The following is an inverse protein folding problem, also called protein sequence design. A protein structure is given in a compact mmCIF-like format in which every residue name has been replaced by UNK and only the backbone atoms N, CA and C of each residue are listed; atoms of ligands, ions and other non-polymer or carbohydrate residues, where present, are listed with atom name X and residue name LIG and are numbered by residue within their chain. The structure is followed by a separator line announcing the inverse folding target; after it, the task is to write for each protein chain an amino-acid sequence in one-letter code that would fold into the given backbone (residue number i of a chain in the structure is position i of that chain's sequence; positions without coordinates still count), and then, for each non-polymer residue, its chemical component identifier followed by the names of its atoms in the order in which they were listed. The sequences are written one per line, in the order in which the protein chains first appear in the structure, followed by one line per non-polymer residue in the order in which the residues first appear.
data_IF_976412896541
#
_entry.id   IF_976412896541
#
_cell.length_a   1.000
_cell.length_b   1.000
_cell.length_c   1.000
_cell.angle_alpha   90.00
_cell.angle_beta   90.00
_cell.angle_gamma   90.00
#
_symmetry.space_group_name_H-M   'P 1'
#
loop_
_entity.id
_entity.type
_entity.pdbx_description
1 polymer ?
#
# COMPACT_ATOMS: atom_id res chain seq x y z
N UNK A 1 46.03 61.70 13.75
CA UNK A 1 44.82 61.18 14.37
C UNK A 1 43.35 60.66 13.78
N UNK A 2 43.11 59.98 12.61
CA UNK A 2 42.74 58.24 12.26
C UNK A 2 41.06 58.58 13.22
N UNK A 3 39.63 58.60 12.00
CA UNK A 3 38.49 58.02 11.78
C UNK A 3 38.45 57.96 10.31
N UNK A 4 38.73 56.77 10.10
CA UNK A 4 38.50 56.46 8.28
C UNK A 4 37.53 55.20 8.71
N UNK A 5 36.53 55.26 8.13
CA UNK A 5 36.11 54.22 7.39
C UNK A 5 35.40 53.08 8.71
N UNK A 6 34.51 53.61 9.16
CA UNK A 6 33.38 51.87 9.86
C UNK A 6 32.04 51.91 9.85
N UNK A 7 31.68 52.74 8.76
CA UNK A 7 30.18 52.81 9.00
C UNK A 7 29.56 52.24 7.28
N UNK A 8 29.80 51.65 6.63
CA UNK A 8 29.27 51.06 5.50
C UNK A 8 29.85 49.89 5.55
N UNK A 9 30.43 48.97 6.23
CA UNK A 9 30.76 47.18 6.17
C UNK A 9 29.82 47.03 6.89
N UNK A 10 28.82 47.83 8.08
CA UNK A 10 27.75 46.74 8.65
C UNK A 10 26.13 46.39 7.85
N UNK A 11 25.77 47.56 6.87
CA UNK A 11 24.87 47.19 6.25
C UNK A 11 25.16 46.44 5.10
N UNK A 12 26.10 45.91 4.09
CA UNK A 12 26.37 44.66 3.63
C UNK A 12 26.73 43.59 4.07
N UNK A 13 26.79 43.64 5.69
CA UNK A 13 27.23 42.14 5.98
C UNK A 13 25.59 41.95 6.46
N UNK A 14 24.45 42.26 6.63
CA UNK A 14 23.17 42.03 6.46
C UNK A 14 22.51 41.39 5.39
N UNK A 15 23.32 41.43 4.14
CA UNK A 15 22.37 40.99 2.60
C UNK A 15 23.32 39.78 2.84
N UNK A 16 23.68 38.93 3.73
CA UNK A 16 24.23 37.60 3.44
C UNK A 16 24.05 37.30 4.89
N UNK A 17 23.05 37.27 5.82
CA UNK A 17 22.13 36.66 6.29
C UNK A 17 20.71 35.89 5.85
N UNK A 18 21.85 34.92 5.27
CA UNK A 18 20.50 33.93 5.09
C UNK A 18 18.81 34.23 5.20
N UNK A 19 18.41 34.18 3.78
CA UNK A 19 17.30 33.34 3.61
C UNK A 19 17.93 32.13 4.25
N UNK A 20 17.76 31.46 5.12
CA UNK A 20 17.45 30.37 5.30
C UNK A 20 15.90 30.18 4.81
N UNK A 21 16.43 30.06 3.62
CA UNK A 21 14.94 29.12 3.09
C UNK A 21 14.39 28.12 3.91
N UNK A 22 13.20 28.39 4.61
CA UNK A 22 12.54 27.66 5.32
C UNK A 22 12.16 26.60 4.42
N UNK A 23 12.76 25.41 3.95
CA UNK A 23 12.76 24.70 3.06
C UNK A 23 11.78 23.98 4.06
N UNK A 24 10.45 23.66 3.88
CA UNK A 24 9.34 23.28 4.39
C UNK A 24 9.60 21.91 3.77
N UNK A 25 10.15 20.94 4.87
CA UNK A 25 10.81 19.73 4.64
C UNK A 25 9.53 18.79 4.24
N UNK A 26 8.38 19.17 4.34
CA UNK A 26 6.96 18.61 3.79
C UNK A 26 7.12 18.72 2.20
N UNK A 27 7.77 20.21 1.81
CA UNK A 27 7.40 20.16 0.10
C UNK A 27 8.70 19.75 -0.77
N UNK A 28 9.85 19.32 -0.30
CA UNK A 28 10.89 18.73 -0.39
C UNK A 28 10.97 17.25 -0.78
N UNK A 29 10.07 16.48 0.30
CA UNK A 29 9.78 15.21 0.03
C UNK A 29 9.19 14.89 -1.30
N UNK A 30 7.84 16.21 -1.45
CA UNK A 30 7.13 15.82 -2.40
C UNK A 30 7.63 15.89 -4.11
N UNK A 31 9.44 16.73 -4.09
CA UNK A 31 10.05 16.39 -5.13
C UNK A 31 10.54 15.56 -5.58
N UNK A 32 11.16 14.34 -4.44
CA UNK A 32 12.07 13.07 -4.68
C UNK A 32 11.21 12.66 -5.31
N UNK A 33 11.93 11.47 -5.77
CA UNK A 33 10.91 10.45 -6.70
C UNK A 33 10.41 9.07 -5.28
N UNK A 34 9.19 9.18 -5.55
CA UNK A 34 8.67 8.16 -4.21
C UNK A 34 7.99 6.68 -5.27
N UNK A 35 8.79 6.40 -5.96
CA UNK A 35 8.60 4.94 -6.94
C UNK A 35 8.59 4.30 -6.27
N UNK A 36 9.80 4.45 -5.41
CA UNK A 36 10.10 3.13 -4.32
C UNK A 36 9.32 2.51 -3.48
N UNK A 37 8.42 3.58 -2.94
CA UNK A 37 7.22 3.43 -1.71
C UNK A 37 6.13 2.28 -2.50
N UNK A 38 6.09 2.33 -3.74
CA UNK A 38 4.70 1.26 -4.18
C UNK A 38 5.89 0.36 -5.42
N UNK A 39 7.19 0.02 -5.11
CA UNK A 39 7.69 -0.91 -5.93
C UNK A 39 7.48 -2.60 -5.36
N UNK A 40 7.29 -3.60 -5.83
CA UNK A 40 7.31 -4.67 -5.19
C UNK A 40 5.91 -5.32 -4.30
N UNK A 41 5.14 -4.87 -4.03
CA UNK A 41 4.28 -4.72 -3.18
C UNK A 41 2.97 -5.52 -3.39
N UNK A 42 2.61 -6.57 -1.85
CA UNK A 42 1.96 -7.51 -2.39
C UNK A 42 0.99 -7.31 -0.77
N UNK A 43 -0.38 -6.96 -1.87
CA UNK A 43 -1.29 -7.02 0.00
C UNK A 43 -2.56 -7.59 -0.41
N UNK A 44 -3.34 -7.86 0.95
CA UNK A 44 -5.06 -8.31 0.42
C UNK A 44 -6.12 -7.87 1.30
N UNK A 45 -6.74 -8.04 0.54
CA UNK A 45 -8.39 -7.28 0.79
C UNK A 45 -9.53 -8.24 0.84
N UNK A 46 -10.64 -7.24 0.41
CA UNK A 46 -12.29 -7.79 0.11
C UNK A 46 -12.51 -7.16 -1.30
N UNK A 47 -13.40 -7.56 -2.14
CA UNK A 47 -14.07 -7.45 -2.83
C UNK A 47 -15.78 -7.79 -2.61
N UNK A 48 -16.10 -6.59 -2.77
CA UNK A 48 -17.80 -6.48 -2.88
C UNK A 48 -18.40 -6.77 -1.25
N UNK A 49 -19.43 -7.01 -0.98
CA UNK A 49 -20.54 -6.55 0.14
C UNK A 49 -19.94 -8.67 0.63
N UNK A 50 -19.99 -9.47 -0.10
CA UNK A 50 -19.72 -11.17 0.07
C UNK A 50 -18.07 -10.85 0.82
N UNK A 51 -17.58 -10.00 0.87
CA UNK A 51 -16.10 -9.92 1.37
C UNK A 51 -15.08 -10.41 0.26
N UNK A 52 -15.74 -11.34 -0.84
CA UNK A 52 -14.34 -12.38 -1.43
C UNK A 52 -13.27 -11.35 -1.39
N UNK A 53 -12.08 -12.79 -1.17
CA UNK A 53 -10.57 -12.05 -1.10
C UNK A 53 -10.45 -11.95 -2.65
N UNK A 54 -9.39 -10.62 -2.40
CA UNK A 54 -8.58 -9.90 -3.51
C UNK A 54 -7.19 -10.28 -3.33
N UNK A 55 -6.27 -10.72 -4.01
CA UNK A 55 -5.05 -10.20 -3.59
C UNK A 55 -4.19 -9.63 -4.83
N UNK A 56 -3.62 -8.35 -4.51
CA UNK A 56 -2.83 -7.43 -5.36
C UNK A 56 -1.49 -7.61 -5.61
N UNK A 57 -0.65 -7.56 -6.13
CA UNK A 57 0.30 -7.27 -6.75
C UNK A 57 0.68 -6.45 -7.01
N UNK A 58 1.68 -5.53 -6.99
CA UNK A 58 2.59 -4.34 -8.17
C UNK A 58 3.50 -4.84 -8.36
N UNK A 59 3.72 -4.91 -9.92
CA UNK A 59 4.85 -5.26 -10.52
C UNK A 59 5.95 -4.10 -11.24
N UNK A 60 5.98 -3.44 -11.27
CA UNK A 60 6.39 -2.00 -12.02
C UNK A 60 5.65 -0.69 -11.51
N UNK A 61 6.58 0.06 -11.10
CA UNK A 61 6.25 1.41 -11.12
C UNK A 61 7.24 2.61 -11.51
N UNK A 62 6.76 2.90 -12.57
CA UNK A 62 7.59 4.22 -13.21
C UNK A 62 7.09 6.21 -12.70
N UNK A 63 7.68 6.69 -12.60
CA UNK A 63 7.42 8.16 -12.22
C UNK A 63 6.89 9.01 -13.82
N UNK A 64 5.84 9.73 -13.48
CA UNK A 64 5.47 9.84 -14.82
C UNK A 64 5.42 11.73 -14.64
N UNK A 65 5.65 12.21 -13.46
CA UNK A 65 5.70 13.46 -13.12
C UNK A 65 6.16 13.70 -11.30
N UNK A 66 6.02 14.74 -11.10
CA UNK A 66 6.31 15.25 -9.42
C UNK A 66 5.46 14.25 -8.68
N UNK A 67 4.20 14.04 -8.80
CA UNK A 67 3.10 13.59 -8.28
C UNK A 67 2.43 12.55 -8.97
N UNK A 68 2.52 11.76 -9.93
CA UNK A 68 1.89 11.18 -11.00
C UNK A 68 2.99 9.55 -11.48
N UNK A 69 2.88 8.61 -11.02
CA UNK A 69 3.38 7.39 -11.06
C UNK A 69 2.10 6.52 -11.62
N UNK A 70 2.86 5.85 -12.92
CA UNK A 70 1.92 4.49 -13.50
C UNK A 70 2.62 3.36 -12.61
N UNK A 71 2.05 2.43 -12.62
CA UNK A 71 1.65 1.49 -11.83
C UNK A 71 1.40 0.73 -12.82
N UNK A 72 1.37 -0.80 -13.04
CA UNK A 72 1.21 -2.18 -13.58
C UNK A 72 1.42 -3.09 -11.95
N UNK A 73 0.31 -3.81 -12.45
CA UNK A 73 -0.18 -5.08 -11.24
C UNK A 73 -0.65 -6.56 -11.86
N UNK A 74 -0.88 -7.02 -10.71
CA UNK A 74 -2.15 -8.54 -11.15
C UNK A 74 -2.91 -8.49 -9.65
N UNK A 75 -3.94 -8.49 -10.32
CA UNK A 75 -5.10 -9.09 -9.26
C UNK A 75 -5.50 -10.89 -9.19
N UNK A 76 -5.54 -10.97 -8.17
CA UNK A 76 -5.96 -12.39 -8.24
C UNK A 76 -7.10 -12.58 -7.28
N UNK A 77 -8.48 -12.91 -7.55
CA UNK A 77 -9.65 -12.86 -6.75
C UNK A 77 -9.99 -14.57 -6.38
N UNK A 78 -10.10 -14.45 -5.43
CA UNK A 78 -10.34 -15.96 -4.98
C UNK A 78 -9.97 -17.18 -5.28
N UNK A 79 -8.29 -16.72 -5.24
CA UNK A 79 -7.43 -17.68 -5.42
C UNK A 79 -7.34 -18.14 -6.85
N UNK A 80 -8.25 -18.23 -8.04
CA UNK A 80 -8.65 -18.51 -9.44
C UNK A 80 -8.50 -17.86 -10.02
N UNK A 81 -9.00 -16.44 -9.98
CA UNK A 81 -8.86 -15.40 -11.07
C UNK A 81 -8.23 -14.28 -11.16
N UNK A 82 -7.09 -14.49 -12.03
CA UNK A 82 -5.90 -13.21 -12.14
C UNK A 82 -6.07 -12.78 -13.17
N UNK A 83 -5.86 -11.42 -12.96
CA UNK A 83 -6.03 -10.48 -13.76
C UNK A 83 -5.13 -9.65 -13.68
N UNK A 84 -4.11 -8.87 -15.04
CA UNK A 84 -3.52 -8.20 -14.89
C UNK A 84 -3.71 -6.87 -14.95
N UNK A 85 -3.48 -5.60 -14.67
CA UNK A 85 -3.95 -4.19 -14.43
C UNK A 85 -2.48 -3.20 -14.47
N UNK A 86 -3.20 -1.72 -15.09
CA UNK A 86 -2.50 -0.88 -15.12
C UNK A 86 -2.97 0.44 -14.88
N UNK A 87 -2.66 1.46 -14.28
CA UNK A 87 -3.06 3.01 -14.04
C UNK A 87 -2.20 3.37 -13.49
N UNK A 88 -2.86 4.96 -12.84
CA UNK A 88 -1.72 5.68 -12.06
C UNK A 88 -2.29 5.82 -10.74
N UNK A 89 -1.29 6.39 -9.83
CA UNK A 89 -1.25 7.02 -8.39
C UNK A 89 -0.66 8.26 -8.61
N UNK A 90 -1.62 9.09 -7.85
CA UNK A 90 -1.56 10.38 -7.69
C UNK A 90 -1.38 10.61 -6.38
N UNK A 91 -0.04 11.11 -6.05
CA UNK A 91 -0.01 11.66 -4.45
C UNK A 91 -0.28 13.06 -4.15
N UNK A 92 -1.13 13.35 -3.25
CA UNK A 92 -2.03 14.67 -3.04
C UNK A 92 -0.91 15.52 -2.16
N UNK A 93 -0.79 14.65 -0.82
CA UNK A 93 -0.48 15.32 0.49
C UNK A 93 0.58 14.38 1.06
N UNK A 94 1.14 14.51 2.36
CA UNK A 94 2.22 14.18 3.26
C UNK A 94 1.81 14.95 4.31
N UNK A 95 1.82 13.73 5.41
CA UNK A 95 2.03 13.98 6.92
C UNK A 95 3.56 13.94 7.57
N UNK A 96 4.12 14.47 7.95
CA UNK A 96 5.18 13.80 9.29
C UNK A 96 4.60 13.74 10.26
N UNK A 97 4.95 12.24 10.64
CA UNK A 97 4.17 11.82 12.49
C UNK A 97 5.65 12.40 13.43
N UNK A 98 5.45 13.90 13.27
CA UNK A 98 6.58 14.74 14.58
C UNK A 98 6.62 14.16 16.36
N UNK A 99 5.92 13.06 16.23
CA UNK A 99 5.73 12.94 17.76
C UNK A 99 4.98 11.61 18.15
N UNK A 100 4.76 10.70 17.23
CA UNK A 100 3.89 9.43 17.44
C UNK A 100 5.30 8.00 16.65
N UNK A 101 5.76 7.34 17.20
CA UNK A 101 6.05 5.56 16.80
C UNK A 101 7.66 5.44 16.63
N UNK A 102 8.53 6.35 16.49
CA UNK A 102 9.87 5.71 16.69
C UNK A 102 10.18 4.74 17.80
N UNK A 103 9.70 3.67 17.83
CA UNK A 103 10.01 2.38 18.76
C UNK A 103 10.79 1.64 18.27
N UNK A 104 11.72 1.22 19.26
CA UNK A 104 12.81 0.38 18.39
C UNK A 104 12.25 -0.68 16.91
N UNK A 105 10.90 -0.79 17.10
CA UNK A 105 10.53 -1.91 16.55
C UNK A 105 9.55 -1.02 15.06
N UNK A 106 9.66 -0.02 15.14
CA UNK A 106 8.58 1.18 14.24
C UNK A 106 9.59 1.89 13.74
N UNK A 107 9.75 2.14 12.85
CA UNK A 107 10.57 2.90 11.61
C UNK A 107 9.18 3.79 10.46
N UNK A 108 8.87 4.88 11.39
CA UNK A 108 7.96 5.93 10.38
C UNK A 108 8.52 7.12 10.69
N UNK A 109 8.31 8.09 9.04
CA UNK A 109 8.67 9.10 9.47
C UNK A 109 7.41 9.90 8.99
N UNK A 110 6.35 9.11 8.50
CA UNK A 110 4.76 10.10 8.32
C UNK A 110 4.44 9.12 7.00
N UNK A 111 3.45 9.48 6.33
CA UNK A 111 2.55 8.81 5.64
C UNK A 111 2.24 9.80 4.11
N UNK A 112 2.35 9.40 3.08
CA UNK A 112 1.60 9.82 1.82
C UNK A 112 0.45 9.72 1.52
N UNK A 113 -0.07 10.20 1.10
CA UNK A 113 -1.48 9.75 0.22
C UNK A 113 -2.10 10.30 -0.31
N UNK A 114 -3.26 9.79 -0.95
CA UNK A 114 -3.51 10.35 -2.27
C UNK A 114 -4.55 9.48 -3.54
N UNK A 115 -4.72 9.42 -4.65
CA UNK A 115 -5.49 9.16 -5.37
C UNK A 115 -4.91 8.03 -6.20
N UNK A 116 -5.58 6.47 -6.61
CA UNK A 116 -5.14 5.89 -7.38
C UNK A 116 -6.63 5.25 -8.28
N UNK A 117 -6.22 4.79 -9.42
CA UNK A 117 -7.05 4.33 -10.63
C UNK A 117 -6.07 3.41 -11.45
N UNK A 118 -6.72 1.94 -11.24
CA UNK A 118 -6.40 1.32 -12.20
C UNK A 118 -6.81 0.47 -13.25
N UNK A 119 -6.71 -0.03 -14.69
CA UNK A 119 -7.94 -0.86 -14.98
C UNK A 119 -7.11 -2.06 -15.65
N UNK A 120 -7.71 -3.15 -15.00
CA UNK A 120 -7.65 -4.99 -15.24
C UNK A 120 -7.84 -4.80 -16.76
N UNK A 121 -7.10 -5.82 -17.60
CA UNK A 121 -7.17 -5.93 -19.06
C UNK A 121 -7.22 -7.47 -19.23
N UNK A 122 -8.34 -7.86 -20.21
CA UNK A 122 -8.52 -9.47 -20.44
C UNK A 122 -10.14 -9.58 -20.62
N UNK A 123 -10.18 -10.54 -20.13
CA UNK A 123 -11.73 -10.78 -20.22
C UNK A 123 -12.79 -10.20 -19.45
N UNK A 124 -13.93 -9.27 -20.56
CA UNK A 124 -14.61 -8.81 -19.48
C UNK A 124 -15.60 -9.16 -18.85
N UNK A 125 -15.79 -10.39 -18.88
CA UNK A 125 -16.46 -11.22 -17.35
C UNK A 125 -15.91 -11.18 -16.35
N UNK A 126 -14.41 -10.84 -16.17
CA UNK A 126 -13.64 -11.09 -14.78
C UNK A 126 -13.10 -9.29 -14.35
N UNK A 127 -12.47 -8.82 -15.78
CA UNK A 127 -12.19 -7.57 -15.48
C UNK A 127 -12.77 -5.74 -15.31
N UNK A 128 -12.15 -4.87 -14.47
CA UNK A 128 -12.87 -3.74 -14.26
C UNK A 128 -11.72 -2.87 -13.87
N UNK A 129 -12.31 -1.70 -13.41
CA UNK A 129 -11.81 -0.72 -12.81
C UNK A 129 -11.60 -0.45 -11.64
N UNK A 130 -10.47 -0.66 -10.81
CA UNK A 130 -9.96 -0.34 -9.50
C UNK A 130 -9.94 0.98 -9.18
N UNK A 131 -10.61 2.19 -7.99
CA UNK A 131 -10.34 3.55 -7.81
C UNK A 131 -10.86 3.69 -6.83
N UNK A 132 -10.11 4.63 -5.98
CA UNK A 132 -10.23 4.87 -4.71
C UNK A 132 -8.94 5.95 -4.19
N UNK A 133 -8.98 5.83 -3.11
CA UNK A 133 -7.59 6.47 -2.29
C UNK A 133 -7.07 5.43 -1.47
N UNK A 134 -5.43 5.91 -1.22
CA UNK A 134 -4.57 5.07 -0.56
C UNK A 134 -3.44 6.46 0.59
N UNK A 135 -2.85 5.55 1.87
CA UNK A 135 -1.79 5.88 2.37
C UNK A 135 -0.92 4.69 2.77
N UNK A 136 0.33 5.57 2.25
CA UNK A 136 1.39 4.97 2.75
C UNK A 136 2.38 5.33 3.12
N UNK A 137 2.81 4.69 4.43
CA UNK A 137 4.13 4.62 5.35
C UNK A 137 5.34 4.74 4.76
N UNK A 138 6.20 5.70 4.85
CA UNK A 138 6.95 6.29 4.44
C UNK A 138 8.41 6.51 5.99
N UNK A 139 9.81 6.16 5.53
CA UNK A 139 10.33 6.66 6.24
C UNK A 139 11.94 7.35 5.51
N UNK A 140 12.83 8.33 6.25
CA UNK A 140 14.16 8.67 5.87
C UNK A 140 14.97 8.00 6.11
N UNK A 141 15.94 7.48 4.99
CA UNK A 141 17.37 7.34 5.13
C UNK A 141 18.03 7.57 4.40
N UNK A 142 18.79 8.73 5.24
CA UNK A 142 19.74 9.95 4.84
C UNK A 142 18.71 10.82 3.55
N UNK A 143 19.11 10.51 2.45
CA UNK A 143 18.05 11.40 1.56
C UNK A 143 17.09 10.58 0.68
N UNK A 144 17.08 9.39 1.16
CA UNK A 144 16.56 8.17 0.17
C UNK A 144 14.63 8.44 0.87
N UNK A 145 13.92 8.15 0.34
CA UNK A 145 12.61 7.54 0.68
C UNK A 145 12.41 6.12 0.87
N UNK A 146 11.94 5.48 1.61
CA UNK A 146 12.32 3.90 1.84
C UNK A 146 10.64 3.34 2.43
N UNK A 147 9.98 2.82 2.53
CA UNK A 147 8.68 1.91 3.04
C UNK A 147 9.07 2.04 4.19
N UNK A 148 8.12 2.68 5.39
CA UNK A 148 8.02 2.61 6.29
C UNK A 148 7.97 1.42 6.55
N UNK A 149 8.44 0.92 7.98
CA UNK A 149 8.71 -0.83 8.73
C UNK A 149 7.96 -0.86 10.11
N UNK A 150 7.24 -1.78 10.40
CA UNK A 150 6.58 -2.31 11.49
C UNK A 150 6.80 -3.64 11.77
N UNK A 151 7.63 -4.05 13.08
CA UNK A 151 8.02 -4.87 13.32
C UNK A 151 7.09 -5.36 14.44
N UNK A 152 5.93 -4.85 14.79
CA UNK A 152 5.38 -5.17 15.78
C UNK A 152 3.46 -5.50 15.05
N UNK A 153 3.47 -6.53 14.80
CA UNK A 153 2.23 -7.51 14.29
C UNK A 153 1.03 -6.95 14.73
N UNK A 154 1.18 -6.78 16.49
CA UNK A 154 -0.10 -6.47 17.18
C UNK A 154 -0.59 -5.20 17.26
N UNK A 155 0.64 -4.12 16.92
CA UNK A 155 -0.23 -2.98 17.00
C UNK A 155 -1.20 -2.42 15.43
N UNK A 156 -1.20 -3.56 14.57
CA UNK A 156 -2.15 -3.80 13.75
C UNK A 156 -2.54 -2.62 12.94
N UNK A 157 -1.33 -1.66 12.79
CA UNK A 157 -0.89 -0.38 11.76
C UNK A 157 -0.54 -0.70 10.74
N UNK A 158 -1.68 -0.27 9.64
CA UNK A 158 -1.42 -0.49 8.11
C UNK A 158 -0.27 0.83 7.88
N UNK A 159 0.75 0.13 7.56
CA UNK A 159 1.88 1.08 6.46
C UNK A 159 1.19 1.74 5.62
N UNK A 160 0.84 0.37 4.71
CA UNK A 160 -0.10 0.41 3.32
C UNK A 160 -1.42 -0.03 3.36
N UNK A 161 -2.27 0.86 2.66
CA UNK A 161 -3.65 1.13 2.88
C UNK A 161 -4.25 1.63 1.42
N UNK A 162 -5.15 0.89 0.89
CA UNK A 162 -5.84 1.59 -0.23
C UNK A 162 -7.01 0.83 0.04
N UNK A 163 -8.24 2.25 -0.51
CA UNK A 163 -9.88 2.02 0.00
C UNK A 163 -10.45 2.57 -1.60
N UNK A 164 -11.44 1.64 -1.56
CA UNK A 164 -12.05 1.94 -2.57
C UNK A 164 -13.00 0.98 -3.59
N UNK A 165 -13.03 1.09 -4.60
CA UNK A 165 -14.11 0.69 -5.07
C UNK A 165 -13.55 -0.31 -6.91
N UNK A 166 -13.89 -1.31 -7.07
CA UNK A 166 -13.84 -2.15 -8.31
C UNK A 166 -15.31 -1.73 -8.95
N UNK A 167 -15.60 -1.45 -10.41
CA UNK A 167 -16.23 -1.21 -10.96
C UNK A 167 -15.89 -1.97 -12.34
N UNK A 168 -17.41 -3.06 -13.18
CA UNK A 168 -16.87 -3.88 -14.18
C UNK A 168 -17.22 -2.55 -15.50
N UNK A 169 -16.87 -3.62 -16.61
CA UNK A 169 -17.19 -3.20 -17.59
C UNK A 169 -18.71 -2.86 -17.96
N UNK A 170 -19.99 -3.67 -17.16
CA UNK A 170 -21.16 -3.35 -17.04
C UNK A 170 -21.99 -2.81 -15.96
N UNK A 171 -20.52 -1.77 -15.42
CA UNK A 171 -21.47 -0.68 -14.34
C UNK A 171 -21.64 -1.18 -13.17
N UNK A 172 -21.25 -2.68 -13.02
CA UNK A 172 -21.59 -3.25 -11.20
C UNK A 172 -20.89 -2.78 -10.33
N UNK A 173 -20.90 -2.20 -9.19
CA UNK A 173 -19.76 -1.61 -8.82
C UNK A 173 -19.88 -2.28 -7.60
N UNK A 174 -18.63 -2.65 -6.29
CA UNK A 174 -18.27 -3.29 -5.64
C UNK A 174 -17.18 -2.69 -4.84
N UNK A 175 -17.53 -2.43 -3.32
CA UNK A 175 -16.32 -2.10 -2.42
C UNK A 175 -15.01 -2.88 -2.74
N UNK A 176 -13.90 -2.24 -2.89
CA UNK A 176 -12.54 -3.14 -3.11
C UNK A 176 -11.60 -2.48 -1.94
N UNK A 177 -10.81 -3.07 -0.78
CA UNK A 177 -10.16 -2.44 -0.24
C UNK A 177 -8.86 -3.63 0.26
N UNK A 178 -8.08 -3.28 0.36
CA UNK A 178 -6.83 -3.55 0.93
C UNK A 178 -5.50 -3.14 1.73
N UNK A 179 -5.16 -3.98 2.13
CA UNK A 179 -3.69 -3.25 2.77
C UNK A 179 -2.65 -3.82 3.35
N UNK A 180 -1.79 -4.31 3.90
CA UNK A 180 -0.93 -4.81 4.46
C UNK A 180 -0.94 -5.46 6.09
N UNK A 181 -2.08 -5.00 6.76
CA UNK A 181 -2.23 -5.48 7.85
C UNK A 181 -3.63 -5.77 8.33
N UNK A 182 -4.51 -4.64 8.36
CA UNK A 182 -5.76 -4.95 8.69
C UNK A 182 -6.71 -4.60 7.47
N UNK A 183 -7.39 -5.20 7.20
CA UNK A 183 -8.26 -5.04 5.99
C UNK A 183 -9.33 -4.15 6.23
N UNK A 184 -9.26 -2.72 5.58
CA UNK A 184 -10.29 -1.68 5.47
C UNK A 184 -11.31 -1.45 4.78
N UNK A 185 -12.66 -1.26 5.74
CA UNK A 185 -14.17 -1.46 4.96
C UNK A 185 -14.82 -3.03 5.24
N UNK A 186 -14.08 -3.93 5.74
CA UNK A 186 -14.66 -5.09 6.10
C UNK A 186 -15.82 -5.28 7.44
N UNK A 187 -16.91 -5.79 7.43
CA UNK A 187 -17.97 -5.93 8.37
C UNK A 187 -17.38 -6.05 10.03
N UNK A 188 -17.70 -5.90 10.63
CA UNK A 188 -17.50 -5.97 12.07
C UNK A 188 -17.45 -7.65 12.51
N UNK A 189 -18.17 -8.48 11.54
CA UNK A 189 -18.11 -9.68 12.04
C UNK A 189 -17.00 -10.31 10.92
N UNK A 190 -16.22 -10.04 9.78
CA UNK A 190 -15.87 -10.41 9.23
C UNK A 190 -14.65 -11.52 9.53
N UNK A 191 -13.52 -10.64 11.01
CA UNK A 191 -12.71 -11.51 11.04
C UNK A 191 -13.17 -11.59 12.75
N UNK A 192 -12.25 -12.61 13.86
CA UNK A 192 -11.93 -12.20 14.87
C UNK A 192 -10.23 -12.27 15.26
N UNK A 193 -9.79 -11.62 16.54
CA UNK A 193 -8.33 -11.58 16.46
C UNK A 193 -7.91 -12.57 17.60
N UNK A 194 -7.43 -13.11 17.53
CA UNK A 194 -6.68 -14.34 18.88
C UNK A 194 -6.08 -14.10 19.69
N UNK A 195 -5.49 -14.87 19.93
CA UNK A 195 -4.37 -14.67 21.29
C UNK A 195 -3.28 -13.58 20.99
N UNK A 196 -2.56 -14.57 19.70
CA UNK A 196 -1.71 -13.54 19.16
C UNK A 196 -1.75 -12.60 18.14
N UNK A 197 -2.39 -11.79 18.46
CA UNK A 197 -3.30 -10.79 17.38
C UNK A 197 -3.30 -11.13 16.03
N UNK A 198 -3.09 -12.29 15.66
CA UNK A 198 -3.46 -12.62 13.98
C UNK A 198 -4.99 -12.78 13.86
N UNK A 199 -5.41 -11.95 12.93
CA UNK A 199 -6.79 -12.07 12.35
C UNK A 199 -6.92 -13.04 11.77
N UNK A 200 -8.15 -13.92 12.27
CA UNK A 200 -8.81 -15.18 11.22
C UNK A 200 -10.24 -14.79 10.96
N UNK A 201 -10.47 -15.17 9.44
CA UNK A 201 -11.80 -15.19 9.14
C UNK A 201 -12.96 -15.78 9.39
N UNK A 202 -13.92 -14.92 9.96
CA UNK A 202 -14.79 -15.62 10.49
C UNK A 202 -15.95 -17.00 9.05
N UNK A 203 -16.47 -18.16 9.85
CA UNK A 203 -16.30 -19.12 9.22
C UNK A 203 -17.66 -18.71 7.75
N UNK A 204 -18.43 -17.38 7.94
CA UNK A 204 -19.04 -17.14 7.26
C UNK A 204 -18.33 -16.96 5.55
N UNK A 205 -17.48 -16.32 5.88
CA UNK A 205 -16.73 -15.36 4.40
C UNK A 205 -15.63 -16.65 3.98
N UNK A 206 -15.80 -17.85 4.98
CA UNK A 206 -13.88 -18.63 4.13
C UNK A 206 -14.44 -19.47 2.86
N UNK A 207 -15.84 -20.11 2.77
CA UNK A 207 -16.05 -20.16 1.22
C UNK A 207 -15.44 -18.99 -0.25
N UNK A 208 -15.45 -17.76 0.20
CA UNK A 208 -15.21 -16.50 -0.78
C UNK A 208 -13.59 -16.42 -0.47
N UNK A 209 -12.91 -17.43 -0.86
CA UNK A 209 -11.38 -17.25 -0.92
C UNK A 209 -10.13 -17.21 0.25
N UNK A 210 -10.89 -17.36 1.31
CA UNK A 210 -10.34 -17.19 2.87
C UNK A 210 -9.89 -18.62 3.23
N UNK A 211 -10.79 -20.15 2.60
CA UNK A 211 -10.94 -20.83 3.39
C UNK A 211 -9.57 -21.54 3.56
N UNK A 212 -8.71 -21.10 2.46
CA UNK A 212 -7.16 -21.72 2.13
C UNK A 212 -6.27 -21.33 3.20
N UNK A 213 -6.13 -19.84 3.29
CA UNK A 213 -5.56 -19.33 4.59
C UNK A 213 -5.99 -19.59 5.46
N UNK A 214 -6.95 -19.94 6.34
CA UNK A 214 -7.55 -20.74 7.21
C UNK A 214 -6.76 -22.04 6.99
N UNK A 215 -7.24 -23.10 6.01
CA UNK A 215 -5.77 -24.25 6.34
C UNK A 215 -5.15 -24.56 6.37
N UNK A 216 -4.19 -23.09 6.01
CA UNK A 216 -2.57 -23.21 6.16
C UNK A 216 -2.17 -22.82 7.74
N UNK A 217 -2.91 -21.81 8.24
CA UNK A 217 -2.22 -21.14 9.27
C UNK A 217 -3.33 -21.71 10.38
N UNK A 218 -4.32 -21.91 10.82
CA UNK A 218 -5.40 -22.09 11.46
C UNK A 218 -6.25 -23.16 11.88
N UNK A 219 -6.33 -24.28 10.88
CA UNK A 219 -6.42 -25.25 11.01
C UNK A 219 -6.26 -26.60 11.51
N UNK A 220 -6.62 -26.65 12.87
CA UNK A 220 -5.41 -27.78 13.35
C UNK A 220 -6.01 -29.25 13.64
N UNK A 221 -7.56 -29.48 12.81
CA UNK A 221 -7.91 -30.43 12.10
C UNK A 221 -7.54 -31.22 11.23
N UNK A 222 -6.78 -30.46 10.48
CA UNK A 222 -5.78 -30.83 9.51
C UNK A 222 -4.18 -31.88 9.29
N UNK A 223 -4.38 -32.96 8.35
CA UNK A 223 -2.84 -33.56 8.65
C UNK A 223 -1.65 -33.01 8.13
N UNK A 224 -0.60 -32.54 8.11
CA UNK A 224 0.47 -32.14 8.32
C UNK A 224 1.05 -31.88 6.61
N UNK A 225 0.39 -32.53 6.07
CA UNK A 225 0.52 -32.96 4.76
C UNK A 225 -0.79 -31.95 3.52
N UNK A 226 -1.41 -31.47 4.25
CA UNK A 226 -2.92 -31.09 4.10
C UNK A 226 -2.80 -29.62 4.14
N UNK A 227 -1.93 -29.32 5.47
CA UNK A 227 -1.38 -27.77 5.97
C UNK A 227 -0.53 -26.94 5.10
N UNK A 228 0.67 -28.02 4.63
CA UNK A 228 1.83 -27.66 3.77
C UNK A 228 1.25 -27.62 2.66
N UNK A 229 0.27 -28.58 1.54
CA UNK A 229 -0.50 -28.14 0.33
C UNK A 229 -1.43 -26.71 0.58
N UNK A 230 -2.04 -26.32 1.29
CA UNK A 230 -2.52 -25.15 1.74
C UNK A 230 -1.89 -23.53 1.44
N UNK A 231 -0.78 -24.41 2.21
CA UNK A 231 0.72 -23.21 2.53
C UNK A 231 1.32 -23.24 1.24
N UNK A 232 1.38 -23.94 0.60
CA UNK A 232 2.23 -23.83 -1.27
C UNK A 232 1.22 -23.33 -1.64
N UNK A 233 0.28 -23.29 -1.22
CA UNK A 233 -1.07 -22.16 -2.57
C UNK A 233 -1.15 -20.63 -2.03
N UNK A 234 -0.80 -20.90 -0.80
CA UNK A 234 -0.76 -19.21 0.02
C UNK A 234 0.96 -18.43 -0.69
N UNK A 235 2.00 -19.06 -0.63
CA UNK A 235 3.52 -18.95 -0.55
C UNK A 235 3.82 -18.85 -2.20
N UNK A 236 2.63 -19.53 -2.78
CA UNK A 236 2.93 -19.00 -4.18
C UNK A 236 3.12 -18.22 -4.80
N UNK A 237 4.41 -17.37 -5.93
CA UNK A 237 4.62 -16.21 -6.55
C UNK A 237 3.29 -16.19 -7.75
N UNK A 238 1.96 -15.99 -7.60
CA UNK A 238 0.85 -16.30 -8.78
C UNK A 238 1.33 -15.28 -9.69
N UNK A 239 1.62 -14.19 -9.36
CA UNK A 239 2.32 -12.80 -10.31
C UNK A 239 3.25 -13.19 -11.18
N UNK A 240 3.90 -14.23 -11.23
CA UNK A 240 5.11 -14.91 -12.19
C UNK A 240 4.70 -14.76 -13.54
N UNK A 241 3.33 -15.58 -13.80
CA UNK A 241 3.31 -15.79 -15.08
C UNK A 241 2.54 -14.62 -15.53
N UNK A 242 3.18 -13.61 -16.32
CA UNK A 242 2.48 -12.31 -17.01
C UNK A 242 2.12 -12.54 -17.90
N UNK A 243 0.90 -13.43 -17.86
CA UNK A 243 -0.79 -13.31 -18.73
C UNK A 243 -0.56 -11.89 -19.16
N UNK A 244 -1.03 -11.88 -20.69
CA UNK A 244 -1.10 -10.48 -21.44
C UNK A 244 -2.69 -10.78 -21.27
N UNK A 245 -3.53 -11.25 -20.75
CA UNK A 245 -4.96 -11.62 -20.39
C UNK A 245 -5.83 -12.17 -18.82
N UNK A 246 -6.48 -11.55 -18.19
CA UNK A 246 -7.55 -12.40 -17.06
C UNK A 246 -7.68 -13.75 -17.62
N UNK A 247 -7.60 -14.66 -16.30
CA UNK A 247 -7.90 -16.00 -16.34
C UNK A 247 -8.12 -16.47 -15.13
N UNK A 248 -9.05 -17.76 -15.37
CA UNK A 248 -9.27 -18.58 -14.31
C UNK A 248 -8.45 -19.88 -14.13
N UNK A 249 -8.18 -20.28 -13.30
CA UNK A 249 -6.64 -21.38 -12.89
C UNK A 249 -7.55 -21.90 -11.60
#
# INVERSE_FOLDING_TARGET
MKQKIYHIIIFLLFWFCGVAYSQNPKADILQQDLSGLFDNLSMIGILGEDCSRIDIHITEVRKMDSREYEIKGISRTRLSVICPFKGKVCVDSISSCSQMIKSEYTELDGFIYGYYSFAEYGDKRYSGTFSGSFKQGYRMSGQQIEKGRNEIAELKLNLSEYRGKWKSAKGLTKVCSWADEIIPDTPANFCLFNDAGEWIVSPKYRKNGWENLYNAYHNENLTTDEIQKAREVEEQEWWVNKSQSCKVI
#
